data_IF_595203684634
#
_entry.id   IF_595203684634
#
_cell.length_a   1.000
_cell.length_b   1.000
_cell.length_c   1.000
_cell.angle_alpha   90.00
_cell.angle_beta   90.00
_cell.angle_gamma   90.00
#
_symmetry.space_group_name_H-M   'P 1'
#
loop_
_entity.id
_entity.type
_entity.pdbx_description
1 polymer ?
#
# COMPACT_ATOMS: atom_id res chain seq x y z
N UNK A 1 -44.73 5.02 22.95
CA UNK A 1 -44.15 4.43 21.93
C UNK A 1 -42.75 4.74 21.45
N UNK A 2 -41.51 5.03 21.92
CA UNK A 2 -41.01 5.60 21.46
C UNK A 2 -40.12 5.02 20.22
N UNK A 3 -40.37 5.84 18.82
CA UNK A 3 -39.82 5.49 17.82
C UNK A 3 -38.17 5.19 18.60
N UNK A 4 -37.21 4.25 18.33
CA UNK A 4 -35.89 4.36 18.36
C UNK A 4 -35.30 4.60 16.77
N UNK A 5 -35.15 5.77 16.73
CA UNK A 5 -34.58 7.12 16.00
C UNK A 5 -32.99 6.06 15.42
N UNK A 6 -32.99 5.42 14.84
CA UNK A 6 -31.70 4.56 14.04
C UNK A 6 -30.58 5.65 14.06
N UNK A 7 -29.43 6.30 15.03
CA UNK A 7 -28.99 7.35 14.36
C UNK A 7 -27.73 6.91 13.60
N UNK A 8 -27.70 7.45 12.17
CA UNK A 8 -27.18 7.50 11.20
C UNK A 8 -25.58 7.35 11.56
N UNK A 9 -25.26 6.38 11.52
CA UNK A 9 -24.05 6.04 11.39
C UNK A 9 -22.63 6.70 10.08
N UNK A 10 -21.55 7.20 10.26
CA UNK A 10 -20.45 7.14 9.39
C UNK A 10 -20.22 6.64 7.93
N UNK A 11 -20.51 5.02 8.32
CA UNK A 11 -20.60 3.97 7.14
C UNK A 11 -22.01 4.10 6.65
N UNK A 12 -22.80 4.52 7.13
CA UNK A 12 -24.11 4.68 6.53
C UNK A 12 -24.09 5.95 5.81
N UNK A 13 -23.72 7.23 6.44
CA UNK A 13 -23.08 8.37 5.41
C UNK A 13 -22.68 7.86 4.38
N UNK A 14 -21.37 7.55 4.44
CA UNK A 14 -20.68 7.30 3.15
C UNK A 14 -21.25 6.20 2.52
N UNK A 15 -22.19 5.10 2.38
CA UNK A 15 -22.99 4.59 1.74
C UNK A 15 -24.19 5.44 1.51
N UNK A 16 -24.70 6.56 1.43
CA UNK A 16 -25.14 7.58 1.07
C UNK A 16 -24.60 8.11 0.22
N UNK A 17 -23.71 8.49 0.26
CA UNK A 17 -22.85 9.83 -0.55
C UNK A 17 -22.09 8.71 -1.65
N UNK A 18 -21.98 7.16 -1.36
CA UNK A 18 -21.38 6.39 -2.52
C UNK A 18 -22.96 6.54 -3.41
N UNK A 19 -24.09 6.54 -3.28
CA UNK A 19 -25.35 6.13 -4.29
C UNK A 19 -25.37 7.41 -4.81
N UNK A 20 -24.98 8.46 -4.18
CA UNK A 20 -24.73 9.65 -5.23
C UNK A 20 -24.13 9.62 -6.40
N UNK A 21 -22.77 9.70 -6.07
CA UNK A 21 -21.71 9.35 -6.57
C UNK A 21 -22.05 8.19 -8.00
N UNK A 22 -22.50 7.31 -7.67
CA UNK A 22 -23.00 6.01 -8.52
C UNK A 22 -24.62 6.64 -9.50
N UNK A 23 -25.36 7.03 -8.71
CA UNK A 23 -25.96 7.47 -9.62
C UNK A 23 -26.11 9.03 -10.10
N UNK A 24 -25.16 9.47 -9.95
CA UNK A 24 -25.08 10.83 -9.98
C UNK A 24 -25.99 12.41 -9.71
N UNK A 25 -26.70 11.66 -8.87
CA UNK A 25 -28.05 12.24 -8.41
C UNK A 25 -27.39 12.65 -6.98
N UNK A 26 -27.75 14.30 -6.18
CA UNK A 26 -27.51 14.34 -5.19
C UNK A 26 -29.09 14.46 -4.03
N UNK A 27 -30.10 14.01 -4.96
CA UNK A 27 -31.39 14.63 -4.33
C UNK A 27 -31.67 13.53 -2.78
N UNK A 28 -31.13 12.49 -2.74
CA UNK A 28 -31.26 11.68 -1.65
C UNK A 28 -30.40 12.19 -0.45
N UNK A 29 -28.87 12.74 -0.84
CA UNK A 29 -28.26 12.95 -0.33
C UNK A 29 -28.19 14.02 0.31
N UNK A 30 -28.44 15.02 0.34
CA UNK A 30 -29.21 16.40 0.01
C UNK A 30 -30.30 16.36 1.47
N UNK A 31 -30.86 15.54 1.31
CA UNK A 31 -32.00 15.20 2.54
C UNK A 31 -30.98 14.61 3.92
N UNK A 32 -30.43 14.21 3.79
CA UNK A 32 -29.56 13.62 5.05
C UNK A 32 -28.45 15.16 5.42
N UNK A 33 -27.97 15.56 4.70
CA UNK A 33 -26.90 16.70 5.15
C UNK A 33 -27.40 17.71 6.51
N UNK A 34 -26.76 18.31 7.26
CA UNK A 34 -26.76 19.01 8.61
C UNK A 34 -26.91 20.79 7.66
N UNK A 35 -27.55 21.81 8.04
CA UNK A 35 -27.23 23.14 7.37
C UNK A 35 -25.89 23.74 7.48
N UNK A 36 -25.73 23.32 8.79
CA UNK A 36 -23.79 23.85 8.70
C UNK A 36 -22.65 22.67 8.69
N UNK A 37 -23.44 22.10 7.21
CA UNK A 37 -22.61 21.10 7.04
C UNK A 37 -20.95 21.56 6.13
N UNK A 38 -20.43 20.77 6.27
CA UNK A 38 -18.48 20.85 6.12
C UNK A 38 -18.49 20.13 5.07
N UNK A 39 -17.45 20.82 3.93
CA UNK A 39 -16.88 20.19 2.86
C UNK A 39 -15.24 20.54 2.78
N UNK A 40 -14.77 19.88 2.81
CA UNK A 40 -13.32 19.72 2.90
C UNK A 40 -12.46 18.79 1.41
N UNK A 41 -11.75 19.33 1.40
CA UNK A 41 -10.67 18.72 0.61
C UNK A 41 -9.61 18.92 -0.39
N UNK A 42 -8.40 18.04 -0.18
CA UNK A 42 -7.29 18.12 -0.68
C UNK A 42 -7.13 18.25 -2.11
N UNK A 43 -8.13 18.29 -2.74
CA UNK A 43 -7.88 18.79 -3.91
C UNK A 43 -8.47 20.06 -4.57
N UNK A 44 -9.39 20.94 -3.27
CA UNK A 44 -9.75 22.27 -3.95
C UNK A 44 -8.95 23.02 -2.87
N UNK A 45 -8.72 24.32 -3.27
CA UNK A 45 -8.42 25.26 -2.28
C UNK A 45 -8.78 26.17 -1.37
N UNK A 46 -10.55 25.57 -0.91
CA UNK A 46 -11.28 26.56 0.23
C UNK A 46 -12.18 25.35 0.68
N UNK A 47 -12.64 25.42 1.61
CA UNK A 47 -13.47 25.05 2.05
C UNK A 47 -14.53 25.47 2.10
N UNK A 48 -15.96 24.39 1.78
CA UNK A 48 -17.09 25.18 1.75
C UNK A 48 -17.92 24.31 3.55
N UNK A 49 -18.08 25.62 3.95
CA UNK A 49 -18.52 25.88 5.74
C UNK A 49 -20.81 25.79 5.57
N UNK A 50 -21.31 25.53 4.45
CA UNK A 50 -22.56 25.32 4.46
C UNK A 50 -23.42 24.37 3.52
N UNK A 51 -24.06 23.89 3.46
CA UNK A 51 -25.44 23.06 2.52
C UNK A 51 -25.16 23.41 1.68
N UNK A 52 -26.00 24.99 1.67
CA UNK A 52 -26.29 25.07 -0.10
C UNK A 52 -24.92 25.42 -0.83
N UNK A 53 -23.61 25.98 -0.21
CA UNK A 53 -22.50 26.32 -0.82
C UNK A 53 -22.09 24.43 -1.63
N UNK A 54 -22.02 23.54 -1.24
CA UNK A 54 -21.67 22.21 -1.38
C UNK A 54 -22.69 21.88 -2.36
N UNK A 55 -24.17 21.99 -2.16
CA UNK A 55 -25.07 21.59 -3.38
C UNK A 55 -24.71 22.38 -5.01
N UNK A 56 -24.81 23.66 -4.06
CA UNK A 56 -24.30 24.53 -5.43
C UNK A 56 -23.18 24.37 -6.38
N UNK A 57 -21.70 23.35 -5.61
CA UNK A 57 -20.57 22.76 -5.79
C UNK A 57 -20.89 21.41 -6.73
N UNK A 58 -21.58 20.75 -6.04
CA UNK A 58 -21.45 19.30 -6.34
C UNK A 58 -22.26 18.59 -7.45
N UNK A 59 -23.75 19.64 -7.92
CA UNK A 59 -24.56 19.11 -9.16
C UNK A 59 -23.69 19.46 -10.39
N UNK A 60 -23.38 20.59 -10.31
CA UNK A 60 -22.63 21.17 -11.91
C UNK A 60 -21.80 19.79 -11.69
N UNK A 61 -20.75 19.53 -11.06
CA UNK A 61 -19.97 18.35 -11.06
C UNK A 61 -20.56 16.84 -11.64
N UNK A 62 -21.47 16.65 -10.68
CA UNK A 62 -22.30 15.58 -11.06
C UNK A 62 -23.07 15.33 -12.74
N UNK A 63 -23.14 16.67 -12.89
CA UNK A 63 -23.81 16.90 -14.33
C UNK A 63 -22.15 16.97 -15.68
N UNK A 64 -21.12 17.48 -15.08
CA UNK A 64 -20.00 17.23 -16.19
C UNK A 64 -19.69 15.50 -16.19
N UNK A 65 -19.27 14.94 -15.15
CA UNK A 65 -19.65 13.24 -14.79
C UNK A 65 -20.21 12.61 -15.74
N UNK A 66 -21.60 12.91 -15.41
CA UNK A 66 -22.33 12.42 -16.44
C UNK A 66 -21.91 12.51 -17.95
N UNK A 67 -21.65 13.19 -18.33
CA UNK A 67 -21.20 13.79 -19.81
C UNK A 67 -19.66 12.81 -20.28
N UNK A 68 -18.82 12.59 -19.20
CA UNK A 68 -17.38 11.87 -19.70
C UNK A 68 -17.72 10.13 -20.25
N UNK A 69 -19.01 9.99 -19.98
CA UNK A 69 -18.78 8.53 -19.98
C UNK A 69 -17.86 7.63 -19.42
N UNK A 70 -17.76 8.09 -18.43
CA UNK A 70 -16.50 7.38 -17.46
C UNK A 70 -17.03 7.02 -16.42
N UNK A 71 -17.39 5.70 -16.07
CA UNK A 71 -18.26 5.61 -14.73
C UNK A 71 -17.61 6.03 -13.18
N UNK A 72 -18.19 6.45 -12.22
CA UNK A 72 -17.49 6.84 -10.93
C UNK A 72 -17.87 5.54 -9.83
N UNK A 73 -16.70 4.65 -9.32
CA UNK A 73 -16.67 3.91 -8.46
C UNK A 73 -16.35 4.29 -7.23
N UNK A 74 -17.52 4.12 -6.36
CA UNK A 74 -17.08 4.30 -4.91
C UNK A 74 -16.98 3.70 -4.14
N UNK A 75 -16.30 2.65 -3.10
CA UNK A 75 -15.87 2.00 -2.85
C UNK A 75 -15.91 1.86 -1.30
N UNK A 76 -17.31 1.27 -0.50
CA UNK A 76 -16.98 1.21 1.00
C UNK A 76 -15.47 0.65 1.62
N UNK A 77 -14.64 1.03 2.61
CA UNK A 77 -13.34 0.12 2.70
C UNK A 77 -12.79 0.84 4.44
N UNK A 78 -11.96 0.48 5.26
CA UNK A 78 -11.60 1.13 5.71
C UNK A 78 -10.20 1.32 6.19
N UNK A 79 -10.21 2.46 6.64
CA UNK A 79 -8.80 3.59 6.09
C UNK A 79 -8.76 4.49 7.46
N UNK A 80 -8.03 3.95 8.92
CA UNK A 80 -8.10 5.01 9.70
C UNK A 80 -7.24 5.81 9.42
N UNK A 81 -8.24 7.48 9.73
CA UNK A 81 -7.27 8.67 9.83
C UNK A 81 -8.24 9.86 10.02
N UNK A 82 -7.99 10.83 10.95
CA UNK A 82 -8.53 12.04 11.12
C UNK A 82 -9.69 11.82 11.86
N UNK A 83 -9.47 10.64 12.46
CA UNK A 83 -10.76 10.48 13.73
C UNK A 83 -11.46 9.59 13.19
N UNK A 84 -11.41 9.13 12.27
CA UNK A 84 -12.55 8.00 11.14
C UNK A 84 -11.63 6.69 11.22
N UNK A 85 -12.24 5.81 11.03
CA UNK A 85 -12.40 4.35 10.86
C UNK A 85 -12.84 4.02 9.75
N UNK A 86 -13.79 4.20 9.31
CA UNK A 86 -14.58 3.70 7.57
C UNK A 86 -14.37 5.23 6.78
N UNK A 87 -14.21 4.46 5.50
CA UNK A 87 -14.02 5.39 4.04
C UNK A 87 -14.91 5.00 2.95
N UNK A 88 -14.75 5.95 1.69
CA UNK A 88 -15.27 6.08 0.84
C UNK A 88 -14.01 6.03 -0.12
N UNK A 89 -13.34 4.96 -0.46
CA UNK A 89 -12.52 4.87 -1.98
C UNK A 89 -13.19 5.25 -3.05
N UNK A 90 -12.45 6.63 -3.78
CA UNK A 90 -13.07 6.95 -5.11
C UNK A 90 -12.42 6.40 -6.24
N UNK A 91 -12.99 6.11 -7.70
CA UNK A 91 -12.49 5.67 -8.65
C UNK A 91 -12.69 6.24 -9.95
N UNK A 92 -12.73 6.69 -11.16
CA UNK A 92 -13.27 6.50 -11.98
C UNK A 92 -12.62 6.19 -13.30
N UNK A 93 -13.70 5.90 -14.40
CA UNK A 93 -13.39 5.00 -15.64
C UNK A 93 -13.05 3.93 -15.40
N UNK A 94 -12.06 3.38 -14.11
CA UNK A 94 -11.66 1.88 -14.20
C UNK A 94 -12.06 1.42 -12.44
N UNK A 95 -12.01 0.82 -11.94
CA UNK A 95 -11.97 0.45 -10.23
C UNK A 95 -10.67 0.22 -9.62
N UNK A 96 -9.53 0.06 -10.16
CA UNK A 96 -8.50 0.10 -10.01
C UNK A 96 -7.94 1.68 -10.39
N UNK A 97 -8.34 2.64 -10.98
CA UNK A 97 -8.08 4.12 -11.07
C UNK A 97 -8.49 5.19 -9.85
N UNK A 98 -7.93 4.85 -8.47
CA UNK A 98 -8.29 5.30 -7.52
C UNK A 98 -7.73 6.87 -7.54
N UNK A 99 -8.47 7.79 -7.05
CA UNK A 99 -8.58 9.20 -6.90
C UNK A 99 -8.38 9.81 -5.64
N UNK A 100 -8.84 9.21 -4.42
CA UNK A 100 -9.04 9.28 -3.09
C UNK A 100 -9.79 8.66 -2.39
N UNK A 101 -9.54 9.19 -0.88
CA UNK A 101 -10.60 8.23 0.50
C UNK A 101 -11.41 9.52 0.67
N UNK A 102 -12.73 9.36 1.15
CA UNK A 102 -13.15 10.34 1.73
C UNK A 102 -14.30 9.92 3.23
N UNK A 103 -14.01 10.42 3.53
CA UNK A 103 -14.62 10.47 5.29
C UNK A 103 -15.62 11.00 5.51
N UNK A 104 -16.72 10.55 6.35
CA UNK A 104 -18.12 11.20 6.80
C UNK A 104 -18.35 11.82 8.41
N UNK A 105 -18.31 12.80 8.29
CA UNK A 105 -18.84 13.06 10.06
C UNK A 105 -20.31 12.97 10.22
N UNK A 106 -20.90 12.75 11.36
CA UNK A 106 -22.26 12.30 11.71
C UNK A 106 -22.60 13.27 12.59
N UNK A 107 -23.60 14.03 13.12
CA UNK A 107 -23.87 14.54 14.31
C UNK A 107 -25.15 15.11 14.09
N UNK A 108 -26.16 14.94 15.71
CA UNK A 108 -27.62 14.65 15.57
C UNK A 108 -28.45 13.74 14.49
N UNK A 109 -28.00 12.77 13.86
CA UNK A 109 -28.09 11.94 13.33
C UNK A 109 -28.53 12.46 11.80
N UNK A 110 -27.78 13.57 11.41
CA UNK A 110 -27.46 13.84 10.35
C UNK A 110 -26.01 14.24 9.52
N UNK A 111 -25.80 14.56 7.78
CA UNK A 111 -24.08 14.10 7.49
C UNK A 111 -23.32 15.54 8.08
N UNK A 112 -23.04 16.09 8.92
CA UNK A 112 -22.30 17.52 9.52
C UNK A 112 -21.13 17.28 8.53
N UNK A 113 -20.33 16.76 7.64
CA UNK A 113 -19.41 16.72 6.97
C UNK A 113 -18.81 15.75 6.12
N UNK A 114 -18.19 16.32 5.15
CA UNK A 114 -17.23 15.02 4.30
C UNK A 114 -15.97 15.98 4.21
N UNK A 115 -14.68 14.78 4.06
CA UNK A 115 -13.36 15.53 3.85
C UNK A 115 -13.00 14.59 3.00
N UNK A 116 -12.44 14.95 1.28
CA UNK A 116 -12.18 14.37 0.45
C UNK A 116 -10.56 14.38 0.56
N UNK A 117 -9.92 13.09 1.14
CA UNK A 117 -8.34 13.47 0.87
C UNK A 117 -7.48 12.61 0.14
N UNK A 118 -6.59 13.02 0.05
CA UNK A 118 -5.40 11.97 -1.17
C UNK A 118 -4.22 11.65 -0.01
N UNK A 119 -3.85 12.27 0.70
CA UNK A 119 -3.58 11.41 2.17
C UNK A 119 -4.44 11.21 2.93
N UNK A 120 -4.52 10.01 3.65
CA UNK A 120 -3.70 8.98 3.27
C UNK A 120 -3.95 8.58 1.91
N UNK A 121 -3.47 7.65 1.03
CA UNK A 121 -3.55 7.44 -0.39
C UNK A 121 -4.23 6.33 -0.62
N UNK A 122 -5.64 6.11 -1.78
CA UNK A 122 -6.45 5.26 -1.66
C UNK A 122 -6.02 3.93 -1.64
N UNK A 123 -4.58 3.67 -1.97
CA UNK A 123 -4.08 2.09 -1.68
C UNK A 123 -4.05 1.99 -0.45
N UNK A 124 -4.05 2.84 0.49
CA UNK A 124 -3.59 2.47 2.08
C UNK A 124 -5.07 1.80 2.96
N UNK A 125 -6.07 2.27 1.90
CA UNK A 125 -7.34 1.88 2.20
C UNK A 125 -8.01 0.36 1.67
N UNK A 126 -8.86 -0.65 2.99
CA UNK A 126 -8.86 -1.89 2.97
C UNK A 126 -10.32 -1.91 2.38
N UNK A 127 -10.00 -2.48 1.19
CA UNK A 127 -11.30 -2.38 0.47
C UNK A 127 -11.67 -3.47 0.67
N UNK A 128 -13.58 -3.09 0.56
CA UNK A 128 -14.89 -3.90 1.20
C UNK A 128 -15.43 -4.99 0.15
N UNK A 129 -15.00 -4.26 -1.04
CA UNK A 129 -15.61 -4.93 -2.82
C UNK A 129 -17.40 -4.58 -2.62
N UNK A 130 -18.07 -3.26 -1.57
CA UNK A 130 -19.07 -2.86 -1.52
C UNK A 130 -18.95 -1.73 -1.59
N UNK A 131 -20.20 -1.76 -2.80
CA UNK A 131 -20.48 -0.82 -3.65
C UNK A 131 -22.14 0.10 -3.80
N UNK A 132 -22.26 0.59 -3.03
CA UNK A 132 -23.43 0.91 -2.19
C UNK A 132 -24.73 1.38 -3.47
N UNK A 133 -25.65 0.88 -4.37
CA UNK A 133 -26.25 1.06 -5.23
C UNK A 133 -25.95 0.60 -6.61
N UNK A 134 -24.91 0.06 -6.38
CA UNK A 134 -24.59 -1.14 -7.51
C UNK A 134 -24.87 -2.35 -6.92
N UNK A 135 -25.61 -3.15 -7.95
CA UNK A 135 -26.03 -4.78 -7.63
C UNK A 135 -25.03 -5.50 -8.01
N UNK A 136 -23.72 -5.07 -7.48
CA UNK A 136 -22.48 -5.95 -7.67
C UNK A 136 -22.01 -6.19 -6.90
N UNK A 137 -22.07 -7.56 -6.42
CA UNK A 137 -21.19 -8.00 -5.22
C UNK A 137 -20.44 -8.56 -6.23
N UNK A 138 -19.20 -7.89 -6.49
CA UNK A 138 -17.94 -8.34 -7.52
C UNK A 138 -17.42 -9.61 -7.44
N UNK A 139 -17.81 -10.67 -7.66
CA UNK A 139 -17.16 -11.94 -7.50
C UNK A 139 -16.00 -12.28 -8.24
N UNK A 140 -15.52 -11.50 -8.68
CA UNK A 140 -14.22 -11.35 -9.29
C UNK A 140 -13.34 -11.22 -8.42
N UNK A 141 -13.29 -10.16 -7.28
CA UNK A 141 -12.31 -9.37 -6.19
C UNK A 141 -12.62 -10.74 -5.22
N UNK A 142 -11.98 -12.07 -5.05
CA UNK A 142 -12.30 -12.80 -3.78
C UNK A 142 -10.51 -13.19 -3.84
N UNK A 143 -9.78 -11.91 -3.06
CA UNK A 143 -8.79 -12.41 -2.25
C UNK A 143 -8.63 -12.33 -0.92
N UNK A 144 -9.72 -12.75 -0.03
CA UNK A 144 -9.20 -13.67 1.28
C UNK A 144 -9.56 -11.97 1.95
N UNK A 145 -10.85 -12.43 2.74
CA UNK A 145 -11.31 -12.10 4.12
C UNK A 145 -10.30 -13.19 4.49
N UNK A 146 -9.58 -13.12 6.05
CA UNK A 146 -9.58 -14.09 6.94
C UNK A 146 -8.89 -13.37 8.15
N UNK A 147 -9.72 -12.45 9.11
CA UNK A 147 -8.65 -12.56 10.42
C UNK A 147 -9.74 -13.93 10.45
N UNK A 148 -8.90 -14.92 10.89
CA UNK A 148 -8.85 -16.38 11.21
C UNK A 148 -7.96 -15.87 12.26
N UNK A 149 -8.43 -16.12 13.77
CA UNK A 149 -7.28 -16.30 14.37
C UNK A 149 -6.56 -17.64 14.53
N UNK A 150 -5.71 -18.34 13.38
CA UNK A 150 -5.64 -19.12 13.00
C UNK A 150 -4.79 -19.90 14.20
N UNK A 151 -5.48 -21.34 14.87
CA UNK A 151 -4.56 -21.99 16.38
C UNK A 151 -3.44 -22.31 15.35
N UNK A 152 -2.43 -22.96 16.17
CA UNK A 152 -1.50 -22.81 15.84
C UNK A 152 -1.79 -24.43 14.87
N UNK A 153 -2.73 -25.50 15.38
CA UNK A 153 -3.04 -26.50 14.65
C UNK A 153 -3.53 -26.33 13.29
N UNK A 154 -4.18 -24.90 13.11
CA UNK A 154 -4.77 -24.69 11.79
C UNK A 154 -3.42 -24.19 10.89
N UNK A 155 -2.86 -23.54 11.87
CA UNK A 155 -1.92 -22.78 10.43
C UNK A 155 -0.80 -24.11 10.95
N UNK A 156 -0.32 -24.79 11.16
CA UNK A 156 0.49 -26.23 10.56
C UNK A 156 -0.62 -27.12 9.63
N UNK A 157 -1.58 -27.40 9.46
CA UNK A 157 -2.59 -28.16 8.74
C UNK A 157 -2.33 -27.10 7.36
N UNK A 158 -2.82 -25.33 7.59
CA UNK A 158 -2.33 -25.02 6.23
C UNK A 158 -1.35 -24.80 5.63
N UNK A 159 -0.38 -25.05 6.26
CA UNK A 159 1.51 -25.11 5.86
C UNK A 159 1.33 -26.42 5.25
N UNK A 160 0.99 -27.47 5.79
CA UNK A 160 1.16 -28.94 5.11
C UNK A 160 0.33 -28.85 3.88
N UNK A 161 -1.58 -27.85 3.60
CA UNK A 161 -1.40 -28.19 2.66
C UNK A 161 -1.37 -27.06 1.56
N UNK A 162 -0.18 -26.17 2.05
CA UNK A 162 0.22 -25.41 1.15
C UNK A 162 1.79 -26.44 0.83
N UNK A 163 1.99 -26.66 1.01
CA UNK A 163 3.22 -27.71 0.73
C UNK A 163 3.11 -29.12 -0.01
N UNK A 164 2.15 -29.25 0.33
CA UNK A 164 1.49 -30.60 -0.78
C UNK A 164 0.61 -30.28 -1.78
N UNK A 165 0.75 -28.92 -2.02
CA UNK A 165 0.17 -28.79 -3.45
C UNK A 165 1.03 -28.39 -4.80
N UNK A 166 1.44 -29.61 -4.95
CA UNK A 166 1.93 -30.46 -6.40
C UNK A 166 3.39 -29.56 -6.84
N UNK A 167 4.42 -29.53 -6.05
CA UNK A 167 5.72 -30.10 -6.88
C UNK A 167 7.16 -29.70 -5.95
N UNK A 168 7.70 -30.62 -5.67
CA UNK A 168 9.21 -30.20 -4.85
C UNK A 168 9.58 -29.01 -5.10
N UNK A 169 9.34 -27.97 -4.22
CA UNK A 169 10.12 -26.30 -4.20
C UNK A 169 11.31 -26.88 -4.95
N UNK A 170 12.04 -26.56 -6.42
CA UNK A 170 12.99 -26.91 -7.43
C UNK A 170 14.38 -25.78 -6.60
N UNK A 171 13.69 -25.02 -5.94
CA UNK A 171 15.15 -23.98 -5.00
C UNK A 171 14.40 -23.69 -3.64
N UNK A 172 15.88 -23.55 -2.82
CA UNK A 172 16.29 -23.32 -1.75
C UNK A 172 16.64 -21.75 -1.64
N UNK A 173 15.94 -20.69 -0.49
CA UNK A 173 16.42 -19.47 -0.08
C UNK A 173 16.72 -19.89 0.87
N UNK A 174 18.39 -19.51 1.16
CA UNK A 174 18.76 -19.57 2.48
C UNK A 174 20.23 -18.17 2.82
N UNK A 175 20.33 -18.26 3.86
CA UNK A 175 21.56 -17.03 3.92
C UNK A 175 22.16 -16.91 3.06
N UNK A 176 22.83 -15.63 2.44
CA UNK A 176 23.76 -15.58 1.76
C UNK A 176 25.58 -15.64 2.52
N UNK A 177 26.20 -16.21 1.30
CA UNK A 177 27.43 -16.16 1.99
C UNK A 177 28.32 -14.60 2.18
N UNK A 178 27.66 -14.01 0.95
CA UNK A 178 28.24 -12.57 1.38
C UNK A 178 27.25 -11.73 2.43
N UNK A 179 28.16 -10.91 3.23
CA UNK A 179 27.32 -9.74 4.16
C UNK A 179 26.45 -9.01 3.42
N UNK A 180 25.35 -8.33 3.94
CA UNK A 180 24.62 -6.88 3.27
C UNK A 180 25.35 -6.35 2.31
N UNK A 181 26.58 -5.38 2.82
CA UNK A 181 27.43 -4.29 1.92
C UNK A 181 27.93 -5.14 0.81
N UNK A 182 28.13 -6.25 0.60
CA UNK A 182 29.04 -7.29 -0.21
C UNK A 182 27.62 -7.54 -1.44
N UNK A 183 26.65 -7.89 -0.89
CA UNK A 183 25.85 -8.33 -1.70
C UNK A 183 25.10 -6.54 -2.49
N UNK A 184 24.90 -5.98 -1.67
CA UNK A 184 24.09 -4.75 -2.88
C UNK A 184 25.52 -4.38 -3.53
N UNK A 185 26.87 -4.47 -2.65
CA UNK A 185 27.92 -3.78 -4.04
C UNK A 185 27.87 -4.82 -5.28
N UNK A 186 27.78 -5.86 -5.26
CA UNK A 186 27.68 -6.57 -5.91
C UNK A 186 26.55 -6.13 -7.06
N UNK A 187 25.23 -6.45 -6.82
CA UNK A 187 23.86 -5.97 -7.17
C UNK A 187 24.04 -4.86 -7.99
N UNK A 188 24.61 -3.89 -7.62
CA UNK A 188 24.83 -2.42 -8.15
C UNK A 188 25.93 -2.41 -9.02
N UNK A 189 26.95 -3.56 -9.30
CA UNK A 189 28.26 -3.65 -9.97
C UNK A 189 29.48 -2.00 -9.63
N UNK A 190 29.27 -2.17 -8.36
CA UNK A 190 30.40 -1.25 -7.43
C UNK A 190 31.67 -2.64 -7.35
N UNK A 191 31.44 -4.33 -7.31
CA UNK A 191 32.36 -5.10 -6.96
C UNK A 191 31.64 -6.14 -8.24
N UNK A 192 32.56 -6.48 -8.94
CA UNK A 192 32.66 -7.54 -10.07
C UNK A 192 32.10 -7.37 -11.51
N UNK A 193 31.45 -7.26 -12.13
CA UNK A 193 31.25 -7.65 -13.46
C UNK A 193 30.20 -6.20 -14.32
N UNK A 194 29.05 -6.29 -13.62
CA UNK A 194 28.13 -5.23 -13.73
C UNK A 194 28.50 -3.54 -14.07
N UNK A 195 28.04 -3.10 -14.87
CA UNK A 195 28.49 -1.75 -15.53
C UNK A 195 28.27 -0.94 -13.97
N UNK A 196 29.41 -0.07 -13.75
CA UNK A 196 29.50 0.70 -12.78
C UNK A 196 28.73 1.78 -12.75
N UNK A 197 28.01 2.32 -11.57
CA UNK A 197 26.78 3.70 -11.38
C UNK A 197 27.84 4.44 -11.55
N UNK A 198 27.18 5.78 -11.96
CA UNK A 198 27.43 7.21 -11.98
C UNK A 198 28.48 7.62 -10.63
N UNK A 199 29.39 8.38 -10.68
CA UNK A 199 29.44 8.98 -9.69
C UNK A 199 28.11 9.81 -8.77
N UNK A 200 28.29 9.74 -7.68
CA UNK A 200 27.45 9.92 -6.51
C UNK A 200 25.95 9.37 -6.45
N UNK A 201 26.03 8.07 -7.18
CA UNK A 201 24.71 7.50 -6.98
C UNK A 201 24.06 7.39 -5.83
N UNK A 202 24.74 7.17 -4.57
CA UNK A 202 24.49 6.14 -3.26
C UNK A 202 23.73 7.53 -2.28
N UNK A 203 24.08 8.78 -2.63
CA UNK A 203 22.84 10.15 -2.29
C UNK A 203 22.23 10.84 -2.89
N UNK A 204 21.37 11.23 -2.77
CA UNK A 204 21.09 12.64 -3.95
C UNK A 204 20.25 13.59 -2.94
N UNK A 205 19.60 14.55 -3.35
CA UNK A 205 18.87 15.99 -2.55
C UNK A 205 17.25 15.60 -3.24
N UNK A 206 17.38 14.58 -4.28
CA UNK A 206 16.27 14.42 -5.07
C UNK A 206 16.37 12.67 -5.08
N UNK A 207 15.05 12.42 -4.30
CA UNK A 207 14.41 10.96 -4.27
C UNK A 207 14.25 10.37 -5.99
N UNK A 208 14.21 11.15 -6.66
CA UNK A 208 14.23 10.66 -7.91
C UNK A 208 14.97 9.82 -8.50
N UNK A 209 16.45 10.89 -8.50
CA UNK A 209 17.45 10.59 -8.99
C UNK A 209 17.94 9.29 -8.88
N UNK A 210 17.95 8.84 -7.09
CA UNK A 210 18.40 7.67 -6.75
C UNK A 210 17.08 6.36 -7.32
N UNK A 211 16.07 6.57 -7.44
CA UNK A 211 15.02 5.32 -7.86
C UNK A 211 15.26 5.21 -9.30
N UNK A 212 15.36 6.23 -10.52
CA UNK A 212 15.91 5.87 -11.61
C UNK A 212 17.39 5.29 -11.84
N UNK A 213 17.99 5.60 -10.66
CA UNK A 213 19.95 5.25 -11.25
C UNK A 213 20.08 3.58 -10.68
N UNK A 214 18.56 2.97 -10.27
CA UNK A 214 18.26 1.78 -9.69
C UNK A 214 18.90 0.86 -10.20
N UNK A 215 19.68 -0.83 -10.42
CA UNK A 215 19.43 -1.72 -11.54
C UNK A 215 17.86 -1.72 -12.15
N UNK A 216 18.53 -2.37 -13.34
CA UNK A 216 16.78 -3.00 -13.96
C UNK A 216 15.72 -3.74 -13.63
N UNK A 217 16.47 -4.81 -13.00
CA UNK A 217 15.65 -5.89 -12.16
C UNK A 217 15.10 -5.48 -10.90
N UNK A 218 15.48 -4.15 -10.50
CA UNK A 218 14.95 -3.57 -8.83
C UNK A 218 12.86 -3.72 -9.13
N UNK A 219 12.78 -4.28 -7.95
CA UNK A 219 11.30 -3.89 -7.30
C UNK A 219 11.26 -3.44 -6.14
N UNK A 220 9.96 -2.37 -6.33
CA UNK A 220 9.81 -2.19 -4.79
C UNK A 220 9.18 -3.03 -4.57
N UNK A 221 9.28 -3.04 -2.84
CA UNK A 221 8.81 -4.78 -2.30
C UNK A 221 8.21 -3.74 -0.48
N UNK A 222 8.29 -3.06 -0.26
CA UNK A 222 8.00 -2.52 0.77
C UNK A 222 7.81 -0.35 1.06
N UNK A 223 7.56 -0.21 2.12
CA UNK A 223 7.50 0.96 2.81
C UNK A 223 7.40 1.17 4.17
N UNK A 224 8.31 1.71 4.77
CA UNK A 224 8.45 1.30 6.27
C UNK A 224 8.57 3.00 6.94
N UNK A 225 8.03 2.89 8.05
CA UNK A 225 8.11 4.26 8.79
C UNK A 225 8.39 3.91 10.11
N UNK A 226 9.46 4.63 10.15
CA UNK A 226 10.28 4.71 11.55
C UNK A 226 10.86 5.91 11.55
N UNK A 227 10.49 6.88 12.82
CA UNK A 227 11.02 8.37 13.33
C UNK A 227 12.39 7.62 13.93
N UNK A 228 13.11 6.85 14.22
CA UNK A 228 13.98 6.71 14.48
C UNK A 228 15.46 6.93 13.30
N UNK A 229 15.21 6.20 12.02
CA UNK A 229 15.58 5.86 10.85
C UNK A 229 15.79 7.15 10.20
N UNK A 230 14.40 7.44 9.83
CA UNK A 230 14.21 8.72 8.86
C UNK A 230 13.00 9.20 9.05
N UNK A 231 13.04 11.10 8.94
CA UNK A 231 12.06 11.79 9.32
C UNK A 231 11.41 11.51 8.39
N UNK A 232 11.34 11.07 7.17
CA UNK A 232 10.55 10.61 5.69
C UNK A 232 10.57 8.68 5.82
N UNK A 233 9.12 8.49 4.84
CA UNK A 233 8.86 7.60 4.37
C UNK A 233 10.13 6.97 3.68
N UNK A 234 10.35 5.55 4.16
CA UNK A 234 11.42 4.59 3.49
C UNK A 234 10.82 3.89 2.53
N UNK A 235 11.75 3.61 1.54
CA UNK A 235 10.96 2.73 0.21
C UNK A 235 12.06 1.98 0.42
N UNK A 236 11.81 0.34 0.56
CA UNK A 236 12.42 -0.76 0.35
C UNK A 236 12.09 -1.40 -1.10
N UNK A 237 13.36 -1.68 -1.66
CA UNK A 237 13.64 -2.56 -2.84
C UNK A 237 14.38 -3.71 -2.94
N UNK A 238 14.15 -4.37 -3.56
CA UNK A 238 15.31 -5.91 -4.02
C UNK A 238 15.49 -5.90 -5.85
N UNK A 239 16.93 -6.33 -5.78
CA UNK A 239 17.32 -6.36 -7.13
C UNK A 239 18.29 -8.20 -6.88
N UNK A 240 18.50 -8.56 -7.73
CA UNK A 240 19.45 -9.91 -7.87
C UNK A 240 20.41 -9.46 -8.97
N UNK A 241 21.37 -10.36 -8.59
CA UNK A 241 22.11 -10.72 -9.43
C UNK A 241 23.22 -12.72 -9.24
N UNK A 242 22.87 -12.74 -10.60
CA UNK A 242 23.80 -14.22 -10.52
C UNK A 242 25.19 -14.61 -10.58
N UNK A 243 24.97 -15.61 -9.74
CA UNK A 243 26.28 -15.73 -8.80
C UNK A 243 27.10 -17.31 -9.63
N UNK A 244 28.04 -16.96 -9.98
CA UNK A 244 29.07 -18.44 -10.54
C UNK A 244 29.56 -19.17 -9.64
N UNK A 245 28.43 -19.25 -8.46
CA UNK A 245 29.74 -20.95 -7.76
C UNK A 245 29.54 -21.74 -8.40
N UNK A 246 30.43 -22.95 -7.26
CA UNK A 246 29.84 -24.48 -8.10
C UNK A 246 29.19 -24.91 -6.53
N UNK A 247 28.61 -24.38 -5.77
CA UNK A 247 27.24 -24.54 -5.15
C UNK A 247 26.06 -25.28 -5.36
N UNK A 248 25.57 -24.84 -6.30
CA UNK A 248 24.30 -25.77 -7.32
C UNK A 248 24.70 -25.19 -8.55
N UNK A 249 23.86 -25.62 -9.10
CA UNK A 249 23.33 -25.51 -10.70
C UNK A 249 23.38 -24.22 -11.30
N UNK A 250 22.45 -23.64 -10.37
CA UNK A 250 21.82 -22.33 -10.77
C UNK A 250 22.04 -21.60 -8.83
N UNK A 251 22.67 -20.21 -8.89
CA UNK A 251 22.53 -18.99 -7.42
C UNK A 251 22.29 -18.18 -7.91
N UNK A 252 20.97 -17.26 -7.42
CA UNK A 252 20.57 -16.03 -7.72
C UNK A 252 20.86 -15.37 -6.32
N UNK A 253 21.53 -14.15 -5.71
CA UNK A 253 21.46 -13.68 -4.83
C UNK A 253 20.54 -12.28 -5.12
N UNK A 254 20.17 -11.81 -3.78
CA UNK A 254 18.69 -10.79 -3.50
C UNK A 254 19.33 -10.11 -2.74
N UNK A 255 19.79 -8.55 -3.15
CA UNK A 255 20.00 -7.42 -2.07
C UNK A 255 18.67 -6.37 -1.63
N UNK A 256 18.46 -6.59 -0.50
CA UNK A 256 17.64 -6.07 0.52
C UNK A 256 17.93 -4.59 0.61
N UNK A 257 17.73 -3.79 -0.12
CA UNK A 257 17.94 -2.10 0.65
C UNK A 257 16.74 -1.70 0.39
N UNK A 258 16.99 -0.23 0.85
CA UNK A 258 16.46 1.33 0.99
C UNK A 258 16.57 2.55 0.82
N UNK A 259 15.96 3.53 0.10
CA UNK A 259 15.88 4.51 -0.02
C UNK A 259 15.21 5.40 0.94
N UNK A 260 15.94 5.69 1.66
CA UNK A 260 15.80 6.49 2.78
C UNK A 260 16.49 7.80 2.85
N UNK A 261 15.46 8.80 4.02
CA UNK A 261 15.77 10.14 3.96
C UNK A 261 17.07 10.11 5.52
N UNK A 262 18.26 10.64 5.21
CA UNK A 262 19.26 10.87 5.96
C UNK A 262 19.18 12.26 6.95
N UNK A 263 20.02 12.05 8.24
CA UNK A 263 20.24 12.95 8.77
C UNK A 263 20.81 14.70 8.31
N UNK A 264 21.19 13.90 6.99
CA UNK A 264 22.10 15.55 6.05
C UNK A 264 21.78 15.67 5.27
N UNK A 265 20.40 15.53 5.87
CA UNK A 265 19.13 15.93 4.69
C UNK A 265 19.06 15.48 2.94
N UNK A 266 19.50 14.49 2.99
CA UNK A 266 19.90 14.00 1.65
C UNK A 266 18.97 12.02 1.41
N UNK A 267 18.72 11.52 0.71
CA UNK A 267 18.06 10.43 0.12
C UNK A 267 19.59 9.58 0.40
N UNK A 268 19.02 8.49 1.06
CA UNK A 268 20.36 7.85 0.41
C UNK A 268 20.18 6.31 0.86
N UNK A 269 20.77 5.72 -0.22
CA UNK A 269 20.92 3.93 -0.43
C UNK A 269 21.27 3.60 0.67
N UNK A 270 20.57 2.53 1.12
CA UNK A 270 21.14 1.43 2.43
C UNK A 270 20.48 0.25 2.10
N UNK A 271 22.26 -0.42 2.33
CA UNK A 271 21.73 -2.20 2.55
C UNK A 271 20.94 -2.68 3.55
N UNK A 272 20.17 -3.64 3.57
CA UNK A 272 19.02 -3.95 4.98
C UNK A 272 19.56 -5.43 5.18
N UNK A 273 19.68 -5.98 4.24
CA UNK A 273 19.66 -7.62 4.27
C UNK A 273 19.95 -8.44 2.62
N UNK A 274 20.46 -9.60 2.38
CA UNK A 274 20.36 -10.68 1.36
C UNK A 274 19.85 -11.86 1.67
N UNK A 275 19.95 -12.33 0.78
CA UNK A 275 19.81 -13.99 0.86
C UNK A 275 20.25 -14.67 -0.57
N UNK A 276 20.74 -16.24 -0.65
CA UNK A 276 20.76 -16.66 -1.88
C UNK A 276 19.73 -17.99 -2.46
N UNK A 277 19.18 -17.64 -3.49
CA UNK A 277 18.36 -18.64 -3.82
C UNK A 277 19.29 -19.47 -4.49
N UNK A 278 19.13 -21.16 -4.43
CA UNK A 278 20.06 -22.30 -5.13
C UNK A 278 18.83 -23.08 -5.83
N UNK A 279 19.15 -23.76 -6.62
CA UNK A 279 18.31 -24.30 -7.84
C UNK A 279 19.24 -24.97 -8.67
N UNK A 280 18.13 -26.31 -9.03
CA UNK A 280 19.00 -27.44 -9.93
C UNK A 280 18.84 -26.99 -11.40
N UNK A 281 17.72 -25.80 -11.72
CA UNK A 281 17.53 -25.58 -12.96
C UNK A 281 17.08 -23.95 -12.75
N UNK A 282 17.42 -23.02 -14.01
CA UNK A 282 17.08 -22.08 -14.03
C UNK A 282 15.52 -21.34 -12.91
N UNK A 283 15.60 -20.57 -12.44
CA UNK A 283 13.94 -20.07 -11.61
C UNK A 283 13.63 -18.79 -12.62
N UNK A 284 12.73 -18.35 -12.59
CA UNK A 284 11.69 -17.13 -12.92
C UNK A 284 12.66 -16.59 -11.54
N UNK A 285 12.18 -14.91 -11.68
CA UNK A 285 12.96 -13.97 -10.75
C UNK A 285 12.08 -14.06 -9.81
N UNK A 286 12.82 -13.93 -8.26
CA UNK A 286 11.92 -14.84 -7.20
C UNK A 286 12.15 -13.98 -6.04
N UNK A 287 12.05 -12.27 -6.75
CA UNK A 287 12.13 -11.38 -5.50
C UNK A 287 11.50 -11.10 -4.62
N UNK A 288 9.98 -11.65 -4.86
CA UNK A 288 8.97 -11.31 -4.09
C UNK A 288 9.03 -11.95 -2.61
N UNK A 289 9.82 -13.45 -2.95
CA UNK A 289 9.88 -14.58 -2.05
C UNK A 289 10.99 -14.35 -1.35
N UNK A 290 11.92 -13.92 -2.59
CA UNK A 290 13.45 -13.70 -1.95
C UNK A 290 13.02 -12.55 -0.56
N UNK A 291 12.15 -11.59 -0.88
CA UNK A 291 12.21 -9.98 0.33
C UNK A 291 10.98 -10.56 1.24
N UNK A 292 10.11 -11.46 0.79
CA UNK A 292 9.30 -11.84 2.32
C UNK A 292 10.57 -12.86 3.39
N UNK A 293 11.38 -13.84 2.85
CA UNK A 293 12.48 -14.45 3.42
C UNK A 293 13.50 -13.36 4.11
N UNK A 294 13.87 -12.30 3.44
CA UNK A 294 14.47 -11.34 3.86
C UNK A 294 14.38 -10.03 5.21
N UNK A 295 13.02 -9.83 4.97
CA UNK A 295 12.09 -9.72 5.85
C UNK A 295 12.10 -10.18 6.92
N UNK A 296 11.51 -11.18 6.76
CA UNK A 296 11.43 -12.22 8.20
C UNK A 296 12.78 -12.03 8.89
N UNK A 297 14.17 -12.84 8.38
CA UNK A 297 15.10 -12.12 8.66
C UNK A 297 15.72 -10.82 9.32
N UNK A 298 15.40 -9.88 9.33
CA UNK A 298 15.46 -8.27 9.35
C UNK A 298 14.40 -8.43 11.13
N UNK A 299 13.04 -8.89 11.17
CA UNK A 299 12.26 -9.04 11.94
C UNK A 299 13.08 -9.89 13.12
N UNK A 300 13.48 -10.79 12.86
CA UNK A 300 13.67 -12.17 13.86
C UNK A 300 15.89 -12.26 13.89
N UNK A 301 16.35 -11.17 13.43
CA UNK A 301 18.03 -11.05 13.71
C UNK A 301 18.22 -9.75 13.58
N UNK A 302 17.17 -9.17 13.12
CA UNK A 302 17.98 -7.86 12.61
C UNK A 302 18.81 -7.48 11.88
N UNK A 303 19.49 -6.54 11.45
CA UNK A 303 20.38 -6.64 10.39
C UNK A 303 21.38 -4.72 11.04
N UNK A 304 22.64 -4.86 9.68
CA UNK A 304 23.67 -3.75 10.41
C UNK A 304 23.10 -2.33 10.59
N UNK A 305 21.75 -2.16 10.24
CA UNK A 305 21.59 -0.79 10.49
C UNK A 305 20.30 -0.85 11.22
N UNK A 306 19.42 -1.90 11.37
CA UNK A 306 18.08 -1.70 12.28
C UNK A 306 18.22 -3.13 13.60
N UNK A 307 18.23 -2.83 14.71
CA UNK A 307 17.74 -4.02 15.82
C UNK A 307 16.81 -4.80 15.52
N UNK A 308 16.24 -5.98 16.01
CA UNK A 308 14.66 -6.49 15.90
C UNK A 308 13.46 -5.48 16.43
N UNK A 309 13.81 -5.08 17.93
CA UNK A 309 12.97 -4.40 18.42
C UNK A 309 12.55 -3.10 17.56
N UNK A 310 14.01 -2.44 17.28
CA UNK A 310 13.52 -1.18 16.57
C UNK A 310 13.48 -1.29 14.59
N UNK A 311 13.16 -2.46 14.47
CA UNK A 311 11.91 -2.73 13.50
C UNK A 311 11.31 -3.15 13.53
N UNK A 312 10.85 -3.87 14.89
CA UNK A 312 9.32 -3.63 15.08
C UNK A 312 8.66 -2.71 15.87
N UNK A 313 9.08 -1.65 16.04
CA UNK A 313 8.40 -0.55 16.81
C UNK A 313 8.35 0.86 15.40
N UNK A 314 8.48 0.01 13.79
CA UNK A 314 8.19 0.66 12.94
C UNK A 314 6.90 0.21 12.81
N UNK A 315 6.36 1.06 11.22
CA UNK A 315 5.03 0.50 10.30
C UNK A 315 6.02 0.29 9.51
N UNK A 316 5.30 -1.11 8.46
CA UNK A 316 5.95 -2.17 7.49
C UNK A 316 5.10 -2.23 6.67
N UNK A 317 4.71 -1.94 5.57
CA UNK A 317 3.75 -2.12 4.59
C UNK A 317 4.26 -2.65 3.15
N UNK A 318 4.54 -4.31 3.11
CA UNK A 318 4.72 -4.88 2.23
C UNK A 318 3.91 -4.52 0.66
N UNK A 319 4.19 -4.74 -0.56
CA UNK A 319 3.70 -4.24 -1.29
C UNK A 319 3.58 -5.39 -2.52
N UNK A 320 3.80 -6.53 -2.43
CA UNK A 320 4.31 -7.70 -3.01
C UNK A 320 3.65 -9.13 -3.03
#
# INVERSE_FOLDING_TARGET
>A
MGKETSQLTEKEALSIYARMMHSLDSSEFESFLAEDFSYSSQKVLTDMNSKDEFIEYIRPKLEVIKKTNSPVYAELGVCPAYGHNDCLIMAQGDKSNLLGVAYASVEEGKISGLSLCIVPTPDSAIRSGIYPGLNEVDSGLNVKKDQVIITEEEFQRKKEQLLNLGKKETYQIELSGYDEVQAFGMAFGLIGERERPKEDFYESTNFNNLESSLPSDTIKVATYVNKKYSTKKIYFYVCSFTESTQRANHQEVYSLFSIMWSRDSLWELNPWYCCSVLSEKPQAPLHKEAANWMFKGVATTGCLIASVDDFKNGTLEILI
#
